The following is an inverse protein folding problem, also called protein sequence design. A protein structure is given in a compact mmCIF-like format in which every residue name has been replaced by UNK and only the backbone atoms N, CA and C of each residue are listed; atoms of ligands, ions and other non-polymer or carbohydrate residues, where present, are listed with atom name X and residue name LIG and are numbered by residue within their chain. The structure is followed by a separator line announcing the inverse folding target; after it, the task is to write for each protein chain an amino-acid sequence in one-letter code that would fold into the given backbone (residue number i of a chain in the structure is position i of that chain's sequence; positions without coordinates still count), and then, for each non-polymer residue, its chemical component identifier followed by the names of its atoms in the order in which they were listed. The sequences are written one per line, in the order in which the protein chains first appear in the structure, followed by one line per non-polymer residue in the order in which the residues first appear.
data_IF_088051069595
#
_entry.id   IF_088051069595
#
_cell.length_a   1.000
_cell.length_b   1.000
_cell.length_c   1.000
_cell.angle_alpha   90.00
_cell.angle_beta   90.00
_cell.angle_gamma   90.00
#
_symmetry.space_group_name_H-M   'P 1'
#
loop_
_entity.id
_entity.type
_entity.pdbx_description
1 polymer ?
#
# COMPACT_ATOMS: atom_id res chain seq x y z
N UNK A 1 2.83 8.13 7.47
CA UNK A 1 3.75 8.20 6.54
C UNK A 1 4.79 9.63 6.22
N UNK A 2 4.48 10.55 6.66
CA UNK A 2 4.61 11.67 5.79
C UNK A 2 5.93 12.19 6.69
N UNK A 3 7.35 12.38 5.82
CA UNK A 3 8.55 12.73 5.81
C UNK A 3 9.27 11.32 6.29
N UNK A 4 8.46 10.08 5.94
CA UNK A 4 9.79 8.94 5.67
C UNK A 4 10.76 8.87 4.10
N UNK A 5 11.30 8.51 3.92
CA UNK A 5 12.40 8.06 2.63
C UNK A 5 11.46 6.77 2.52
N UNK A 6 11.44 6.12 0.94
CA UNK A 6 10.98 5.42 0.20
C UNK A 6 11.44 5.04 -0.86
N UNK A 7 10.87 4.48 -2.03
CA UNK A 7 11.28 3.76 -2.84
C UNK A 7 10.07 3.75 -3.77
N UNK A 8 10.63 4.27 -4.90
CA UNK A 8 9.50 4.60 -5.91
C UNK A 8 9.88 3.14 -6.95
N UNK A 9 8.27 2.58 -7.13
CA UNK A 9 8.22 1.38 -7.93
C UNK A 9 7.69 1.15 -9.53
N UNK A 10 7.02 1.91 -9.03
CA UNK A 10 6.12 2.35 -10.76
C UNK A 10 4.89 3.57 -10.42
N UNK A 11 5.08 4.20 -11.70
CA UNK A 11 3.61 4.48 -12.10
C UNK A 11 2.51 4.32 -12.57
N UNK A 12 1.39 4.30 -11.58
CA UNK A 12 0.37 3.88 -12.07
C UNK A 12 -0.53 4.41 -13.08
N UNK A 13 -1.91 3.56 -13.69
CA UNK A 13 -2.39 4.07 -14.82
C UNK A 13 -3.68 5.19 -14.45
N UNK A 14 -3.71 4.90 -13.19
CA UNK A 14 -4.22 6.44 -12.68
C UNK A 14 -3.16 7.98 -12.16
N UNK A 15 -1.84 7.25 -12.62
CA UNK A 15 -1.16 8.31 -12.28
C UNK A 15 -0.51 8.97 -10.85
N UNK A 16 -1.15 8.05 -10.30
CA UNK A 16 -0.48 7.74 -8.76
C UNK A 16 0.56 7.06 -8.82
N UNK A 17 1.49 7.06 -7.58
CA UNK A 17 3.12 6.64 -7.39
C UNK A 17 2.86 5.40 -6.64
N UNK A 18 3.29 4.21 -7.11
CA UNK A 18 3.23 2.72 -6.32
C UNK A 18 4.76 3.40 -6.02
N UNK A 19 4.85 3.38 -4.64
CA UNK A 19 5.79 3.29 -3.08
C UNK A 19 5.64 2.32 -2.21
N UNK A 20 6.83 1.90 -1.62
CA UNK A 20 7.17 0.73 -0.66
C UNK A 20 8.42 1.43 0.13
N UNK A 21 8.66 1.38 1.27
CA UNK A 21 9.61 1.15 2.45
C UNK A 21 9.83 0.32 3.14
N UNK A 22 10.58 -0.36 2.80
CA UNK A 22 10.79 -1.88 2.82
C UNK A 22 10.40 -1.90 4.73
N UNK A 23 9.18 -2.37 4.59
CA UNK A 23 8.20 -2.61 5.86
C UNK A 23 8.95 -3.06 6.87
N UNK A 24 10.44 -3.75 7.21
CA UNK A 24 10.74 -3.91 8.67
C UNK A 24 11.64 -2.82 8.34
N UNK A 25 11.83 -2.50 7.74
CA UNK A 25 12.95 -0.87 8.08
C UNK A 25 12.13 0.33 8.81
N UNK A 26 11.42 0.72 7.75
CA UNK A 26 10.85 1.81 7.49
C UNK A 26 9.26 2.19 7.85
N UNK A 27 8.65 0.45 8.10
CA UNK A 27 7.23 0.65 8.53
C UNK A 27 6.43 1.24 7.17
N UNK A 28 6.61 1.53 6.08
CA UNK A 28 5.98 2.03 5.29
C UNK A 28 5.39 0.74 4.46
N UNK A 29 4.22 0.48 4.13
CA UNK A 29 3.95 -1.02 3.53
C UNK A 29 3.58 0.09 2.06
N UNK A 30 3.32 -1.17 0.92
CA UNK A 30 2.96 -0.61 -0.73
C UNK A 30 1.62 0.36 -0.31
N UNK A 31 2.10 1.25 -0.86
CA UNK A 31 1.14 2.52 -0.81
C UNK A 31 0.94 3.30 -2.36
N UNK A 32 -0.20 3.75 -2.24
CA UNK A 32 -0.13 4.96 -3.10
C UNK A 32 -0.06 5.89 -3.09
N UNK A 33 0.45 6.70 -3.34
CA UNK A 33 0.95 8.22 -3.66
C UNK A 33 1.01 8.95 -4.70
N UNK A 34 0.11 10.51 -4.06
CA UNK A 34 0.03 11.26 -5.37
C UNK A 34 1.78 12.24 -5.25
N UNK A 35 1.81 12.32 -6.68
CA UNK A 35 3.62 12.52 -7.21
C UNK A 35 3.34 14.12 -6.17
N UNK A 36 2.68 15.17 -5.88
CA UNK A 36 2.59 16.62 -5.26
C UNK A 36 3.23 16.35 -4.11
N UNK A 37 3.04 15.31 -3.36
CA UNK A 37 3.60 15.26 -2.08
C UNK A 37 4.92 14.76 -1.96
N UNK A 38 5.70 14.11 -2.63
CA UNK A 38 7.24 13.22 -2.97
C UNK A 38 8.07 14.68 -3.65
N UNK A 39 8.98 14.53 -2.69
CA UNK A 39 10.66 14.89 -3.39
C UNK A 39 11.32 13.83 -3.85
N UNK A 40 11.86 14.51 -5.29
CA UNK A 40 12.75 12.59 -5.72
C UNK A 40 13.87 13.21 -5.16
N UNK A 41 14.62 12.44 -4.82
CA UNK A 41 16.08 12.46 -4.36
C UNK A 41 17.17 12.00 -5.16
N UNK A 42 17.93 12.15 -5.01
CA UNK A 42 19.40 11.90 -6.25
C UNK A 42 19.74 10.53 -5.69
N UNK A 43 19.92 9.77 -4.95
CA UNK A 43 19.70 8.63 -4.60
C UNK A 43 19.08 7.77 -5.51
N UNK A 44 19.50 7.02 -5.86
CA UNK A 44 19.09 5.90 -7.01
C UNK A 44 19.10 4.38 -6.66
N UNK A 45 18.05 3.74 -6.50
CA UNK A 45 17.85 2.18 -5.89
C UNK A 45 17.85 1.14 -6.99
N UNK A 46 18.73 0.87 -7.66
CA UNK A 46 18.62 -0.77 -8.80
C UNK A 46 16.87 -1.76 -8.00
N UNK A 47 16.12 -1.85 -8.72
CA UNK A 47 15.03 -2.26 -8.68
C UNK A 47 14.16 -3.45 -9.53
N UNK A 48 15.63 -3.52 -10.33
CA UNK A 48 15.64 -4.65 -11.58
C UNK A 48 15.02 -6.09 -10.88
N UNK A 49 15.54 -6.12 -9.99
CA UNK A 49 14.81 -7.85 -9.22
C UNK A 49 13.41 -7.78 -8.50
N UNK A 50 12.40 -6.57 -8.66
CA UNK A 50 11.43 -6.74 -8.34
C UNK A 50 10.23 -6.86 -9.03
N UNK A 51 9.38 -7.81 -9.02
CA UNK A 51 8.21 -7.85 -9.50
C UNK A 51 7.22 -7.00 -8.89
N UNK A 52 6.85 -6.34 -10.25
CA UNK A 52 5.32 -5.27 -9.62
C UNK A 52 4.85 -5.65 -10.40
N UNK A 53 4.37 -6.57 -11.52
CA UNK A 53 3.34 -6.10 -12.73
C UNK A 53 1.51 -6.33 -11.71
N UNK A 54 1.88 -7.12 -10.67
CA UNK A 54 0.64 -7.81 -9.93
C UNK A 54 -0.20 -6.32 -9.48
N UNK A 55 0.41 -5.06 -9.11
CA UNK A 55 -0.24 -4.26 -8.23
C UNK A 55 -0.36 -2.80 -8.96
N UNK A 56 -1.73 -2.98 -9.63
CA UNK A 56 -2.97 -2.13 -10.50
C UNK A 56 -3.86 -1.33 -9.26
N UNK A 57 -3.93 -0.64 -9.49
CA UNK A 57 -5.76 0.38 -9.21
C UNK A 57 -6.23 -0.45 -8.52
N UNK A 58 -6.76 -1.13 -9.15
CA UNK A 58 -7.67 -2.17 -8.93
C UNK A 58 -7.34 -2.61 -7.51
N UNK A 59 -5.99 -3.49 -7.43
CA UNK A 59 -5.58 -4.10 -5.89
C UNK A 59 -6.23 -3.01 -5.05
N UNK A 60 -5.42 -1.69 -4.94
CA UNK A 60 -5.95 -0.86 -3.98
C UNK A 60 -7.13 -0.21 -3.76
N UNK A 61 -7.89 -0.85 -4.55
CA UNK A 61 -9.25 -0.39 -4.77
C UNK A 61 -10.05 -1.27 -2.68
N UNK A 62 -10.63 0.26 -2.16
CA UNK A 62 -11.34 0.05 -0.89
C UNK A 62 -13.10 -1.15 -1.59
N UNK A 63 -12.85 -2.35 -0.63
CA UNK A 63 -13.92 -2.96 -1.16
C UNK A 63 -15.22 -2.00 -0.11
N UNK A 64 -16.25 -1.31 -1.08
CA UNK A 64 -17.48 -0.51 -0.06
C UNK A 64 -18.35 -1.40 -0.54
N UNK A 65 -18.45 -1.84 1.06
CA UNK A 65 -19.88 -2.86 0.92
C UNK A 65 -21.06 -1.66 1.13
N UNK A 66 -21.88 -2.52 0.48
CA UNK A 66 -23.10 -1.68 0.24
C UNK A 66 -24.14 -1.23 1.50
N UNK A 67 -23.82 -0.15 2.04
CA UNK A 67 -24.86 -0.19 2.87
C UNK A 67 -26.04 -0.88 2.71
N UNK A 68 -26.38 -1.95 3.46
CA UNK A 68 -27.27 -2.34 3.75
C UNK A 68 -28.57 -1.38 4.89
N UNK A 69 -29.36 -0.53 4.37
CA UNK A 69 -30.29 0.39 5.81
C UNK A 69 -30.23 -0.51 6.61
N UNK A 70 -29.78 -0.62 7.62
CA UNK A 70 -29.85 -0.97 8.78
C UNK A 70 -30.41 -0.09 10.06
N UNK A 71 -31.33 -0.81 10.40
CA UNK A 71 -31.48 0.57 11.24
C UNK A 71 -31.13 0.66 13.01
N UNK A 72 -31.58 1.64 13.62
CA UNK A 72 -30.82 2.20 14.50
C UNK A 72 -30.03 1.32 15.57
N UNK A 73 -30.77 0.01 15.84
CA UNK A 73 -29.74 -0.98 16.76
C UNK A 73 -28.71 -1.53 16.30
N UNK A 74 -28.66 -1.99 15.47
CA UNK A 74 -27.38 -2.34 14.23
C UNK A 74 -26.11 -1.55 14.51
N UNK A 75 -26.34 0.04 14.48
CA UNK A 75 -25.00 0.64 14.38
C UNK A 75 -24.36 0.67 15.67
N UNK A 76 -24.51 0.33 16.26
CA UNK A 76 -23.72 0.30 17.58
C UNK A 76 -23.02 -1.00 17.90
N UNK A 77 -23.60 -2.20 17.14
CA UNK A 77 -22.48 -3.65 17.35
C UNK A 77 -21.68 -3.59 15.76
N UNK A 78 -21.72 -2.50 14.97
CA UNK A 78 -20.71 -2.39 13.81
C UNK A 78 -19.68 -1.53 14.14
N UNK A 79 -19.42 -0.39 15.25
CA UNK A 79 -17.91 -0.27 15.66
C UNK A 79 -17.67 -1.10 16.14
N UNK A 80 -17.51 -2.07 16.22
CA UNK A 80 -16.87 -2.90 17.27
C UNK A 80 -16.16 -4.79 16.08
N UNK A 81 -16.76 -4.44 15.17
CA UNK A 81 -16.42 -5.46 14.18
C UNK A 81 -15.17 -5.08 12.75
N UNK A 82 -15.11 -3.87 12.82
CA UNK A 82 -14.00 -3.46 11.95
C UNK A 82 -12.25 -3.30 12.28
N UNK A 83 -12.18 -4.92 12.59
CA UNK A 83 -10.74 -4.71 12.98
C UNK A 83 -10.42 -4.93 11.89
N UNK A 84 -9.18 -4.01 11.33
CA UNK A 84 -8.94 -4.14 9.78
C UNK A 84 -7.86 -5.17 9.70
N UNK A 85 -8.39 -6.27 9.42
CA UNK A 85 -7.47 -7.64 9.51
C UNK A 85 -6.89 -7.46 8.24
N UNK A 86 -6.00 -7.00 8.02
CA UNK A 86 -5.08 -6.57 6.77
C UNK A 86 -4.98 -8.22 6.15
N UNK A 87 -5.61 -8.39 4.37
CA UNK A 87 -5.68 -9.72 4.15
C UNK A 87 -4.07 -10.16 4.16
N UNK A 88 -3.93 -11.49 4.40
CA UNK A 88 -2.65 -12.19 4.31
C UNK A 88 -2.01 -12.13 3.17
N UNK A 89 -2.71 -12.12 2.20
CA UNK A 89 -2.46 -11.69 0.95
C UNK A 89 -1.07 -10.65 0.72
N UNK A 90 -2.11 -9.53 1.57
CA UNK A 90 -1.32 -8.38 1.11
C UNK A 90 0.32 -7.92 2.11
N UNK A 91 0.10 -9.10 3.09
CA UNK A 91 1.48 -9.24 3.88
C UNK A 91 2.59 -9.91 3.61
N UNK A 92 1.87 -11.21 2.64
CA UNK A 92 3.15 -11.97 2.10
C UNK A 92 3.58 -11.15 0.35
N UNK A 93 2.82 -10.80 -0.15
CA UNK A 93 2.96 -9.49 -1.14
C UNK A 93 4.08 -8.52 -0.80
N UNK A 94 3.43 -7.85 0.08
CA UNK A 94 4.79 -6.82 0.74
C UNK A 94 6.04 -7.66 1.38
N UNK A 95 6.50 -9.28 1.36
CA UNK A 95 7.56 -9.45 2.12
C UNK A 95 8.13 -10.03 1.22
N UNK A 96 7.56 -10.18 -0.25
CA UNK A 96 7.48 -10.63 -1.89
C UNK A 96 8.51 -9.91 -2.33
N UNK A 97 8.15 -8.38 -2.27
CA UNK A 97 8.62 -6.86 -2.76
C UNK A 97 9.64 -6.46 -2.22
N UNK A 98 9.60 -6.65 -0.83
CA UNK A 98 10.87 -6.23 0.29
C UNK A 98 11.99 -6.90 0.20
N UNK A 99 11.90 -8.38 0.01
CA UNK A 99 12.90 -9.04 -0.01
C UNK A 99 13.78 -8.78 -0.82
N UNK A 100 13.53 -8.07 -2.24
CA UNK A 100 14.95 -7.80 -3.10
C UNK A 100 14.95 -6.38 -2.69
N UNK A 101 14.13 -5.73 -2.14
CA UNK A 101 14.62 -4.20 -1.89
C UNK A 101 15.65 -4.19 -0.67
N UNK A 102 16.04 -5.26 0.32
CA UNK A 102 16.69 -5.24 1.67
C UNK A 102 18.18 -5.36 1.19
N UNK A 103 18.33 -6.22 0.14
CA UNK A 103 19.31 -6.69 -0.89
C UNK A 103 19.92 -5.87 -1.39
N UNK A 104 19.62 -4.93 -2.30
CA UNK A 104 19.97 -3.86 -3.36
C UNK A 104 20.38 -2.44 -2.55
#
# INVERSE_FOLDING_TARGET
FKGKRVVFLKQLPSGLLLVTGPFKINGVPLRRVNQAYVIGTSTKVDISGVNVDKFDDKYFAKKVDKKQKKGEGEFFEAEKKEVNVLPQEKKDDQKAVDAPLIKA
#
